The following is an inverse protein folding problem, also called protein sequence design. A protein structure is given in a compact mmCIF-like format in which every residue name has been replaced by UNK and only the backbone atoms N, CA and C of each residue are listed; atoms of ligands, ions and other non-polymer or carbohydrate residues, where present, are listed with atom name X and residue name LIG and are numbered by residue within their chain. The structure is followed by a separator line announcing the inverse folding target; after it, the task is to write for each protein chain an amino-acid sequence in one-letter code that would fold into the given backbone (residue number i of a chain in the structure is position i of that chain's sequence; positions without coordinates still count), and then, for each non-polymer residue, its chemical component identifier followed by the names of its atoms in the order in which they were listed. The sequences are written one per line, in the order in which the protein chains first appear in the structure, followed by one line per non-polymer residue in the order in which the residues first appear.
data_IF_612935990272
#
_entry.id   IF_612935990272
#
_cell.length_a   1.000
_cell.length_b   1.000
_cell.length_c   1.000
_cell.angle_alpha   90.00
_cell.angle_beta   90.00
_cell.angle_gamma   90.00
#
_symmetry.space_group_name_H-M   'P 1'
#
loop_
_entity.id
_entity.type
_entity.pdbx_description
1 polymer ?
#
# COMPACT_ATOMS: atom_id res chain seq x y z
N UNK A 1 -5.49 1.83 24.05
CA UNK A 1 -5.06 2.23 22.69
C UNK A 1 -5.63 1.83 21.43
N UNK A 2 -5.88 2.79 20.37
CA UNK A 2 -6.81 2.34 19.57
C UNK A 2 -6.02 1.82 18.26
N UNK A 3 -5.99 0.85 18.05
CA UNK A 3 -5.24 0.43 16.43
C UNK A 3 -6.58 0.11 15.37
N UNK A 4 -8.09 0.56 15.67
CA UNK A 4 -8.75 0.68 14.88
C UNK A 4 -9.45 2.24 14.18
N UNK A 5 -8.49 2.81 14.27
CA UNK A 5 -8.63 4.40 14.41
C UNK A 5 -8.08 4.42 12.69
N UNK A 6 -9.04 4.71 11.75
CA UNK A 6 -8.38 4.63 10.21
C UNK A 6 -8.39 6.34 9.82
N UNK A 7 -7.16 5.99 9.22
CA UNK A 7 -6.67 7.36 8.35
C UNK A 7 -6.94 7.17 6.96
N UNK A 8 -7.69 8.58 6.86
CA UNK A 8 -8.14 8.82 5.01
C UNK A 8 -7.15 9.66 4.78
N UNK A 9 -6.71 9.57 3.14
CA UNK A 9 -5.71 9.95 2.47
C UNK A 9 -6.33 10.26 0.88
N UNK A 10 -6.18 11.70 0.41
CA UNK A 10 -6.44 11.24 -0.91
C UNK A 10 -5.34 11.49 -1.98
N UNK A 11 -4.86 10.62 -2.54
CA UNK A 11 -3.97 10.87 -3.71
C UNK A 11 -4.26 10.68 -4.85
N UNK A 12 -3.70 11.32 -5.85
CA UNK A 12 -3.43 11.19 -7.52
C UNK A 12 -3.41 9.64 -7.38
N UNK A 13 -3.42 9.30 -9.04
CA UNK A 13 -3.26 7.68 -9.69
C UNK A 13 -1.92 8.06 -9.64
N UNK A 14 -1.20 9.10 -10.00
CA UNK A 14 0.03 8.92 -10.38
C UNK A 14 1.01 9.03 -9.08
N UNK A 15 0.62 9.61 -8.09
CA UNK A 15 1.31 9.33 -6.48
C UNK A 15 0.83 8.09 -6.15
N UNK A 16 -0.22 7.57 -5.98
CA UNK A 16 -0.21 6.36 -5.54
C UNK A 16 0.50 5.07 -6.32
N UNK A 17 0.51 5.41 -7.52
CA UNK A 17 1.60 4.51 -8.32
C UNK A 17 2.83 4.15 -7.43
N UNK A 18 3.95 5.67 -7.50
CA UNK A 18 5.03 5.90 -6.96
C UNK A 18 5.15 5.23 -5.50
N UNK A 19 4.05 5.88 -4.67
CA UNK A 19 4.46 5.50 -3.69
C UNK A 19 4.14 3.84 -3.35
N UNK A 20 3.54 3.49 -4.35
CA UNK A 20 3.28 1.60 -4.53
C UNK A 20 4.71 1.42 -4.26
N UNK A 21 5.16 1.59 -5.33
CA UNK A 21 6.42 0.93 -5.80
C UNK A 21 7.60 1.29 -4.96
N UNK A 22 7.61 2.31 -4.34
CA UNK A 22 8.47 2.31 -3.25
C UNK A 22 8.74 1.71 -1.97
N UNK A 23 6.91 1.19 -1.75
CA UNK A 23 6.92 0.67 -0.51
C UNK A 23 7.25 -1.34 -0.93
N UNK A 24 6.47 -1.72 -2.34
CA UNK A 24 7.18 -2.72 -2.82
C UNK A 24 8.85 -2.84 -2.67
N UNK A 25 9.58 -1.72 -3.02
CA UNK A 25 11.31 -1.46 -3.22
C UNK A 25 11.49 -2.28 -1.18
N UNK A 26 10.75 -1.57 -0.29
CA UNK A 26 11.04 -1.57 1.00
C UNK A 26 10.78 -2.80 1.56
N UNK A 27 10.08 -3.85 0.92
CA UNK A 27 9.16 -5.19 1.06
C UNK A 27 10.33 -5.59 0.87
N UNK A 28 11.25 -5.61 0.08
CA UNK A 28 12.52 -6.90 -0.72
C UNK A 28 12.68 -7.28 0.37
N UNK A 29 13.65 -6.55 1.41
CA UNK A 29 14.89 -6.82 1.83
C UNK A 29 14.63 -7.63 3.20
N UNK A 30 12.96 -8.22 3.41
CA UNK A 30 12.99 -8.79 4.68
C UNK A 30 12.30 -9.87 3.97
N UNK A 31 12.22 -11.02 5.46
CA UNK A 31 11.81 -12.27 5.04
C UNK A 31 10.66 -12.40 4.16
N UNK A 32 10.35 -13.36 3.64
CA UNK A 32 8.97 -13.17 3.24
C UNK A 32 8.22 -13.83 3.90
N UNK A 33 8.49 -15.17 4.50
CA UNK A 33 7.80 -16.11 4.96
C UNK A 33 7.71 -15.46 6.84
N UNK A 34 8.89 -14.89 6.92
CA UNK A 34 8.49 -13.91 8.68
C UNK A 34 9.03 -12.89 8.73
N UNK A 35 7.87 -11.99 7.99
CA UNK A 35 8.38 -10.35 7.73
C UNK A 35 8.10 -9.83 9.56
N UNK A 36 9.00 -8.78 9.40
CA UNK A 36 8.74 -7.99 10.79
C UNK A 36 6.98 -7.01 10.93
N UNK A 37 6.85 -6.98 11.64
CA UNK A 37 5.24 -5.90 12.01
C UNK A 37 5.29 -5.06 10.94
N UNK A 38 6.43 -4.25 10.96
CA UNK A 38 6.59 -2.91 10.35
C UNK A 38 6.78 -3.74 8.23
N UNK A 39 7.10 -4.59 8.17
CA UNK A 39 6.61 -5.13 6.64
C UNK A 39 5.33 -5.48 6.52
N UNK A 40 4.92 -6.05 7.45
CA UNK A 40 3.04 -6.41 7.64
C UNK A 40 2.59 -4.87 6.79
N UNK A 41 3.09 -4.29 7.77
CA UNK A 41 1.78 -2.68 7.90
C UNK A 41 1.85 -2.53 6.82
N UNK A 42 3.54 -2.27 5.42
CA UNK A 42 3.92 -1.89 4.09
C UNK A 42 2.90 -2.94 3.37
N UNK A 43 3.22 -3.93 3.76
CA UNK A 43 2.46 -5.20 2.69
C UNK A 43 0.89 -4.71 2.45
N UNK A 44 -0.03 -4.62 4.03
CA UNK A 44 -1.48 -4.07 3.85
C UNK A 44 -1.55 -2.83 2.88
N UNK A 45 -0.89 -2.11 3.35
CA UNK A 45 -1.23 -0.41 2.03
C UNK A 45 -0.91 -0.64 0.80
N UNK A 46 0.33 -1.41 0.63
CA UNK A 46 0.62 -2.12 -0.78
C UNK A 46 -0.86 -2.41 -1.55
N UNK A 47 -1.06 -3.45 -0.53
CA UNK A 47 -3.05 -3.99 -1.18
C UNK A 47 -4.09 -2.89 -1.22
N UNK A 48 -4.27 -2.41 -0.20
CA UNK A 48 -4.87 -1.25 0.04
C UNK A 48 -4.68 -0.16 -1.64
N UNK A 49 -3.17 0.12 -2.02
CA UNK A 49 -3.03 0.92 -2.81
C UNK A 49 -3.87 -0.07 -4.08
N UNK A 50 -3.10 -0.98 -4.20
CA UNK A 50 -3.36 -1.70 -6.15
C UNK A 50 -5.48 -1.70 -6.39
N UNK A 51 -5.76 -2.10 -4.94
CA UNK A 51 -7.40 -1.97 -5.17
C UNK A 51 -7.97 -0.91 -5.38
N UNK A 52 -7.23 0.47 -4.76
CA UNK A 52 -7.54 1.26 -5.39
C UNK A 52 -6.95 1.95 -6.51
N UNK A 53 -6.06 1.53 -6.86
CA UNK A 53 -5.37 2.01 -8.30
C UNK A 53 -6.03 0.88 -9.22
N UNK A 54 -6.52 -0.39 -9.14
CA UNK A 54 -7.45 -0.43 -10.12
C UNK A 54 -8.58 -0.28 -10.46
N UNK A 55 -9.13 0.46 -9.39
CA UNK A 55 -10.52 1.06 -9.44
C UNK A 55 -10.65 2.36 -10.46
N UNK A 56 -9.63 2.89 -10.06
CA UNK A 56 -9.49 4.28 -10.86
C UNK A 56 -9.33 4.03 -12.16
N UNK A 57 -8.59 2.85 -12.77
CA UNK A 57 -8.30 2.49 -14.12
C UNK A 57 -9.21 2.09 -14.63
N UNK A 58 -10.33 1.30 -14.08
CA UNK A 58 -11.58 0.93 -14.54
C UNK A 58 -12.00 1.79 -14.76
N UNK A 59 -11.94 3.03 -14.08
CA UNK A 59 -13.17 4.28 -13.61
C UNK A 59 -12.90 4.81 -15.02
N UNK A 60 -11.40 4.90 -15.77
CA UNK A 60 -10.99 6.05 -17.04
C UNK A 60 -10.84 4.95 -17.88
N UNK A 61 -10.90 3.77 -18.01
CA UNK A 61 -11.11 2.85 -18.98
C UNK A 61 -12.88 2.56 -20.00
#
# INVERSE_FOLDING_TARGET
MSCNTNIEVTLGLHDAAAVRAELFRCTKQDSYEFPGQRTQAIRRVIVALDEKIEAAMDAEG
#
